data_IF_373360724421
#
_entry.id   IF_373360724421
#
_cell.length_a   1.000
_cell.length_b   1.000
_cell.length_c   1.000
_cell.angle_alpha   90.00
_cell.angle_beta   90.00
_cell.angle_gamma   90.00
#
_symmetry.space_group_name_H-M   'P 1'
#
loop_
_entity.id
_entity.type
_entity.pdbx_description
1 polymer ?
#
# COMPACT_ATOMS: atom_id res chain seq x y z
N UNK A 1 -10.41 26.29 0.71
CA UNK A 1 -10.57 25.04 0.83
C UNK A 1 -9.90 24.26 2.03
N UNK A 2 -10.06 24.31 3.27
CA UNK A 2 -9.66 23.17 3.83
C UNK A 2 -10.27 21.65 3.02
N UNK A 3 -9.11 21.04 2.23
CA UNK A 3 -9.44 19.65 1.73
C UNK A 3 -9.97 18.70 2.14
N UNK A 4 -11.67 18.69 2.53
CA UNK A 4 -12.45 17.50 3.15
C UNK A 4 -12.82 16.42 2.63
N UNK A 5 -12.34 15.43 3.03
CA UNK A 5 -12.39 14.16 2.13
C UNK A 5 -13.85 13.94 2.85
N UNK A 6 -14.66 13.32 1.74
CA UNK A 6 -15.86 13.43 2.07
C UNK A 6 -16.55 11.53 1.64
N UNK A 7 -16.89 10.79 2.40
CA UNK A 7 -17.61 9.85 2.09
C UNK A 7 -18.21 8.94 2.72
N UNK A 8 -18.86 7.97 2.24
CA UNK A 8 -20.45 7.40 2.35
C UNK A 8 -19.66 5.93 3.02
N UNK A 9 -20.32 5.30 4.10
CA UNK A 9 -20.45 3.95 4.30
C UNK A 9 -21.94 3.40 4.92
N UNK A 10 -22.18 2.09 4.15
CA UNK A 10 -23.49 1.03 4.39
C UNK A 10 -22.95 -0.14 4.33
N UNK A 11 -23.42 -0.68 4.58
CA UNK A 11 -23.41 -2.13 4.85
C UNK A 11 -21.82 -2.89 5.10
N UNK A 12 -21.66 -3.47 3.87
CA UNK A 12 -20.28 -3.44 3.66
C UNK A 12 -19.10 -3.03 2.42
N UNK A 13 -20.09 -1.68 2.04
CA UNK A 13 -19.79 -0.99 1.31
C UNK A 13 -19.21 0.66 1.99
N UNK A 14 -18.27 0.76 1.44
CA UNK A 14 -17.47 2.16 1.92
C UNK A 14 -17.32 3.24 0.18
N UNK A 15 -17.80 4.19 -0.22
CA UNK A 15 -18.14 4.58 -1.01
C UNK A 15 -17.27 6.27 -1.27
N UNK A 16 -16.19 6.68 -2.26
CA UNK A 16 -15.59 7.49 -1.67
C UNK A 16 -15.93 8.19 -3.39
N UNK A 17 -16.02 9.56 -3.36
CA UNK A 17 -16.54 10.35 -4.35
C UNK A 17 -17.25 9.98 -5.42
N UNK A 18 -18.42 9.22 -5.26
CA UNK A 18 -19.17 8.43 -6.48
C UNK A 18 -18.08 6.73 -6.80
N UNK A 19 -17.64 6.42 -6.19
CA UNK A 19 -17.12 5.35 -6.50
C UNK A 19 -17.21 4.11 -5.24
N UNK A 20 -17.62 2.69 -5.55
CA UNK A 20 -18.23 2.10 -4.19
C UNK A 20 -16.90 1.22 -4.29
N UNK A 21 -16.38 0.56 -3.03
CA UNK A 21 -15.35 -0.28 -2.53
C UNK A 21 -16.15 -1.16 -1.99
N UNK A 22 -15.97 -2.15 -1.97
CA UNK A 22 -15.88 -3.84 -1.01
C UNK A 22 -15.07 -2.99 0.34
N UNK A 23 -15.49 -2.86 1.39
CA UNK A 23 -14.69 -2.55 2.91
C UNK A 23 -13.80 -3.10 2.64
N UNK A 24 -12.18 -2.34 3.02
CA UNK A 24 -11.29 -3.12 3.30
C UNK A 24 -10.54 -2.95 1.64
N UNK A 25 -10.41 -2.62 0.96
CA UNK A 25 -10.10 -2.79 -0.61
C UNK A 25 -9.48 -1.49 -0.97
N UNK A 26 -9.31 -0.68 -0.17
CA UNK A 26 -8.51 0.45 0.03
C UNK A 26 -7.54 0.88 0.87
N UNK A 27 -7.76 -0.01 1.89
CA UNK A 27 -6.58 -0.65 2.89
C UNK A 27 -6.13 -1.63 2.72
N UNK A 28 -6.20 -2.54 2.08
CA UNK A 28 -5.37 -3.58 1.11
C UNK A 28 -4.47 -3.17 -0.01
N UNK A 29 -5.20 -2.18 -0.31
CA UNK A 29 -4.15 -1.43 -1.66
C UNK A 29 -3.12 -0.59 -1.01
N UNK A 30 -3.72 0.14 0.07
CA UNK A 30 -2.54 1.07 0.57
C UNK A 30 -1.29 0.34 1.34
N UNK A 31 -1.57 -0.60 1.68
CA UNK A 31 -1.08 -1.30 2.76
C UNK A 31 0.08 -1.81 1.88
N UNK A 32 -0.31 -2.58 0.67
CA UNK A 32 0.87 -2.59 -0.53
C UNK A 32 1.89 -1.36 -0.61
N UNK A 33 1.83 -0.31 -0.17
CA UNK A 33 3.14 0.68 -0.50
C UNK A 33 4.37 0.39 0.39
N UNK A 34 5.18 -0.29 -0.53
CA UNK A 34 6.38 -0.98 0.24
C UNK A 34 7.59 0.35 0.74
N UNK A 35 8.56 0.09 1.66
CA UNK A 35 8.93 0.97 2.48
C UNK A 35 9.97 1.40 1.01
N UNK A 36 10.08 0.60 0.33
CA UNK A 36 11.60 1.22 -0.87
C UNK A 36 10.46 1.90 -1.82
N UNK A 37 9.63 1.96 -1.95
CA UNK A 37 8.48 2.92 -2.69
C UNK A 37 8.51 4.22 -2.13
N UNK A 38 7.98 4.55 -0.67
CA UNK A 38 7.73 5.55 0.30
C UNK A 38 9.23 6.53 0.37
N UNK A 39 10.61 5.51 0.45
CA UNK A 39 11.44 6.22 0.73
C UNK A 39 11.99 7.27 -0.19
N UNK A 40 11.41 7.48 -1.62
CA UNK A 40 11.54 8.27 -2.40
C UNK A 40 10.92 9.60 -2.26
N UNK A 41 9.48 9.05 -1.93
CA UNK A 41 8.47 10.21 -1.50
C UNK A 41 8.96 11.01 -0.18
N UNK A 42 8.88 10.32 0.71
CA UNK A 42 10.00 11.32 1.73
C UNK A 42 10.82 12.04 1.87
N UNK A 43 12.11 11.50 0.61
CA UNK A 43 12.64 12.30 0.41
C UNK A 43 12.32 13.84 -0.25
N UNK A 44 11.55 13.52 -1.41
CA UNK A 44 10.82 14.55 -1.76
C UNK A 44 10.44 15.04 -1.14
N UNK A 45 9.69 15.12 0.01
CA UNK A 45 8.52 15.87 0.32
C UNK A 45 10.03 16.54 1.39
N UNK A 46 11.05 15.75 1.66
CA UNK A 46 11.62 16.99 2.45
C UNK A 46 12.55 18.38 1.88
N UNK A 47 12.73 17.76 0.72
CA UNK A 47 13.17 18.80 -0.29
C UNK A 47 11.96 19.87 -0.89
N UNK A 48 10.75 19.39 -0.81
CA UNK A 48 9.63 20.19 -0.90
C UNK A 48 10.04 21.46 0.20
N UNK A 49 9.72 20.94 1.60
CA UNK A 49 9.80 21.75 3.11
C UNK A 49 11.18 22.41 2.58
N UNK A 50 12.61 22.47 2.63
CA UNK A 50 13.27 23.35 2.11
C UNK A 50 13.18 24.04 1.18
N UNK A 51 12.79 24.16 0.17
CA UNK A 51 12.85 24.74 -0.56
C UNK A 51 11.36 25.71 -0.71
N UNK A 52 10.40 25.17 0.13
CA UNK A 52 9.29 26.08 0.54
C UNK A 52 10.26 27.45 1.61
N UNK A 53 10.73 26.94 2.49
CA UNK A 53 11.56 27.74 3.38
C UNK A 53 12.40 28.72 3.00
N UNK A 54 13.30 28.40 1.71
CA UNK A 54 14.33 29.22 0.87
C UNK A 54 13.40 30.12 0.45
N UNK A 55 12.36 29.88 -0.68
CA UNK A 55 11.52 30.75 -1.31
C UNK A 55 10.55 31.90 0.14
N UNK A 56 10.88 31.62 1.47
CA UNK A 56 9.91 32.41 2.18
C UNK A 56 11.78 33.77 2.45
N UNK A 57 12.25 33.00 2.29
CA UNK A 57 13.47 33.95 2.74
C UNK A 57 13.88 34.55 1.31
N UNK A 58 14.22 34.03 -0.06
CA UNK A 58 14.38 34.87 -1.33
C UNK A 58 13.45 35.50 -1.80
N UNK A 59 12.04 34.90 -1.58
CA UNK A 59 10.69 35.43 -2.73
C UNK A 59 10.80 35.09 -3.77
N UNK A 60 12.25 34.20 -4.64
CA UNK A 60 12.57 33.91 -6.15
C UNK A 60 11.47 33.19 -6.54
N UNK A 61 10.88 33.27 -7.48
CA UNK A 61 9.75 32.54 -8.22
C UNK A 61 10.49 31.52 -8.93
N UNK A 62 11.33 31.12 -9.39
CA UNK A 62 11.50 30.34 -9.44
C UNK A 62 12.05 28.98 -8.93
N UNK A 63 11.96 29.03 -7.38
CA UNK A 63 12.19 28.10 -6.50
C UNK A 63 10.52 27.44 -6.19
N UNK A 64 9.47 28.15 -6.65
CA UNK A 64 8.03 28.03 -6.89
C UNK A 64 8.01 27.18 -7.89
N UNK A 65 8.55 27.60 -9.09
CA UNK A 65 8.22 26.41 -10.16
C UNK A 65 8.98 25.05 -9.69
N UNK A 66 9.94 25.20 -8.85
CA UNK A 66 10.89 24.14 -8.35
C UNK A 66 9.96 22.84 -7.67
N UNK A 67 9.52 24.18 -6.44
CA UNK A 67 8.22 23.56 -5.81
C UNK A 67 7.03 22.58 -6.32
N UNK A 68 6.78 23.15 -7.44
CA UNK A 68 5.51 22.86 -8.17
C UNK A 68 5.90 21.88 -8.86
N UNK A 69 6.73 21.50 -9.74
CA UNK A 69 7.52 20.42 -10.33
C UNK A 69 7.57 18.80 -9.35
N UNK A 70 7.98 19.44 -8.02
CA UNK A 70 8.29 18.21 -7.12
C UNK A 70 7.05 17.95 -6.25
N UNK A 71 6.17 18.98 -6.16
CA UNK A 71 4.39 18.35 -5.84
C UNK A 71 4.01 17.52 -7.04
N UNK A 72 3.65 17.93 -8.06
CA UNK A 72 3.35 16.91 -9.23
C UNK A 72 4.02 16.00 -9.24
N UNK A 73 5.38 15.71 -9.41
CA UNK A 73 5.93 14.52 -9.01
C UNK A 73 5.78 13.36 -8.06
N UNK A 74 5.37 14.10 -6.88
CA UNK A 74 4.59 13.46 -5.57
C UNK A 74 3.72 13.14 -6.33
N UNK A 75 2.53 13.79 -6.52
CA UNK A 75 0.90 13.42 -7.32
C UNK A 75 1.19 12.20 -7.84
N UNK A 76 1.94 12.35 -9.23
CA UNK A 76 1.85 11.21 -9.61
C UNK A 76 2.30 9.58 -9.31
N UNK A 77 2.96 9.80 -8.19
CA UNK A 77 3.20 8.72 -6.97
C UNK A 77 2.28 8.02 -6.58
N UNK A 78 1.77 8.93 -5.74
CA UNK A 78 0.91 8.66 -4.64
C UNK A 78 -0.85 8.23 -5.94
N UNK A 79 -0.78 9.12 -6.59
CA UNK A 79 -1.69 8.37 -7.82
C UNK A 79 -2.04 6.79 -8.17
N UNK A 80 -0.85 6.30 -7.41
CA UNK A 80 -0.77 4.78 -8.39
C UNK A 80 -1.79 3.48 -7.02
N UNK A 81 -2.03 4.35 -5.79
CA UNK A 81 -2.73 4.03 -5.25
C UNK A 81 -4.09 4.18 -5.08
N UNK A 82 -5.14 3.55 -5.17
CA UNK A 82 -6.73 3.45 -5.31
C UNK A 82 -7.29 4.55 -4.55
N UNK A 83 -7.03 4.94 -3.49
CA UNK A 83 -7.51 6.42 -2.52
C UNK A 83 -6.65 7.53 -3.09
N UNK A 84 -5.75 7.72 -3.66
CA UNK A 84 -5.16 8.87 -4.13
C UNK A 84 -5.41 9.02 -5.78
N UNK A 85 -5.79 8.34 -5.99
CA UNK A 85 -6.33 8.50 -7.35
C UNK A 85 -8.04 9.27 -7.44
N UNK A 86 -8.58 9.10 -6.69
CA UNK A 86 -9.73 9.63 -5.93
C UNK A 86 -9.60 11.14 -4.94
N UNK A 87 -8.45 11.28 -4.27
CA UNK A 87 -8.09 12.21 -3.82
C UNK A 87 -7.55 13.45 -4.35
N UNK A 88 -6.96 12.74 -5.20
CA UNK A 88 -5.57 13.41 -6.34
C UNK A 88 -6.35 13.72 -7.60
N UNK A 89 -7.41 14.24 -8.07
CA UNK A 89 -8.14 13.49 -9.51
C UNK A 89 -7.60 14.67 -10.21
N UNK A 90 -8.12 14.95 -11.66
CA UNK A 90 -7.73 15.76 -12.32
C UNK A 90 -7.55 17.35 -11.83
N UNK A 91 -8.46 17.52 -11.04
CA UNK A 91 -8.26 19.36 -10.11
C UNK A 91 -7.14 19.53 -9.52
N UNK A 92 -6.15 18.62 -9.21
CA UNK A 92 -5.42 18.59 -9.19
C UNK A 92 -3.85 19.43 -10.00
N UNK A 93 -4.27 18.53 -11.24
CA UNK A 93 -3.66 18.63 -12.54
C UNK A 93 -3.99 20.44 -12.78
N UNK A 94 -5.12 20.46 -12.94
CA UNK A 94 -5.42 22.13 -12.98
C UNK A 94 -4.85 23.17 -12.20
N UNK A 95 -4.56 22.74 -10.82
CA UNK A 95 -4.39 23.60 -9.65
C UNK A 95 -2.87 23.33 -10.05
N UNK A 96 -2.10 22.28 -10.41
CA UNK A 96 -0.60 22.75 -10.50
C UNK A 96 -0.51 23.45 -11.85
N UNK A 97 -1.14 23.49 -12.83
CA UNK A 97 -1.33 23.92 -14.11
C UNK A 97 -1.94 25.53 -13.77
N UNK A 98 -2.29 25.54 -12.92
CA UNK A 98 -2.99 27.74 -12.66
C UNK A 98 -1.53 27.85 -11.89
N UNK A 99 -0.83 27.60 -11.26
CA UNK A 99 -0.15 27.53 -10.78
C UNK A 99 1.41 27.56 -11.66
N UNK A 100 1.72 27.18 -12.36
CA UNK A 100 2.63 27.66 -13.57
C UNK A 100 2.35 28.88 -14.40
N UNK A 101 0.53 28.71 -14.63
CA UNK A 101 0.42 30.23 -15.27
C UNK A 101 0.98 31.52 -14.61
N UNK A 102 -0.02 31.32 -13.60
CA UNK A 102 -0.22 32.26 -12.68
C UNK A 102 1.56 33.11 -12.00
N UNK A 103 2.77 32.14 -11.87
CA UNK A 103 3.95 32.05 -11.37
C UNK A 103 5.06 32.15 -12.89
N UNK A 104 3.89 32.72 -14.22
CA UNK A 104 4.87 32.94 -15.67
C UNK A 104 5.75 31.89 -16.08
N UNK A 105 5.84 30.70 -15.49
CA UNK A 105 6.51 29.34 -15.75
C UNK A 105 6.78 28.98 -17.03
N UNK A 106 5.90 29.66 -17.59
CA UNK A 106 5.61 29.53 -19.72
C UNK A 106 6.30 31.15 -20.25
N UNK A 107 6.69 31.88 -19.46
CA UNK A 107 6.78 33.31 -20.14
C UNK A 107 8.48 33.44 -20.76
N UNK A 108 7.91 33.67 -21.92
CA UNK A 108 9.28 33.50 -22.89
C UNK A 108 10.59 35.16 -22.40
N UNK A 109 9.30 35.99 -21.37
CA UNK A 109 10.70 37.01 -21.14
C UNK A 109 10.20 37.10 -19.69
N UNK A 110 11.30 37.34 -18.68
CA UNK A 110 10.85 37.54 -17.37
C UNK A 110 10.57 38.73 -16.88
N UNK A 111 9.12 38.70 -16.11
CA UNK A 111 8.68 39.75 -15.71
C UNK A 111 9.17 40.19 -14.41
N UNK A 112 9.29 41.30 -14.48
CA UNK A 112 9.86 41.93 -13.25
C UNK A 112 9.64 41.66 -11.77
N UNK A 113 9.99 41.06 -11.02
CA UNK A 113 9.78 40.42 -9.39
C UNK A 113 8.90 41.44 -8.64
N UNK A 114 7.81 42.16 -9.35
CA UNK A 114 7.16 43.05 -8.62
C UNK A 114 5.29 42.10 -8.47
N UNK A 115 5.04 42.20 -7.22
CA UNK A 115 3.42 42.00 -7.28
C UNK A 115 2.56 43.17 -8.01
N UNK A 116 1.67 42.33 -8.52
CA UNK A 116 1.03 43.05 -9.49
C UNK A 116 0.23 44.36 -8.37
N UNK A 117 0.02 45.39 -9.14
CA UNK A 117 -0.23 46.77 -8.62
C UNK A 117 -1.63 46.16 -7.89
N UNK A 118 -2.02 46.38 -6.82
CA UNK A 118 -3.69 46.61 -6.46
C UNK A 118 -4.43 47.00 -7.31
N UNK A 119 -4.37 47.96 -8.31
CA UNK A 119 -4.98 49.03 -8.86
C UNK A 119 -5.65 47.47 -9.89
N UNK A 120 -4.64 47.41 -10.49
CA UNK A 120 -4.22 45.87 -11.74
C UNK A 120 -5.19 44.80 -11.16
N UNK A 121 -5.00 44.36 -10.11
CA UNK A 121 -5.90 43.23 -9.11
C UNK A 121 -7.34 43.58 -9.00
N UNK A 122 -7.62 44.71 -8.65
CA UNK A 122 -8.90 45.32 -8.20
C UNK A 122 -9.57 45.50 -9.77
N UNK A 123 -9.07 45.55 -10.77
CA UNK A 123 -9.86 45.76 -11.65
C UNK A 123 -9.75 43.81 -12.80
N UNK A 124 -9.14 43.33 -12.51
CA UNK A 124 -9.06 41.59 -12.60
C UNK A 124 -10.53 41.14 -11.59
N UNK A 125 -9.90 41.39 -10.39
CA UNK A 125 -11.05 40.92 -9.30
C UNK A 125 -12.51 41.58 -10.36
N UNK A 126 -13.01 42.35 -10.27
CA UNK A 126 -13.98 43.20 -11.00
C UNK A 126 -14.32 42.84 -12.43
N UNK A 127 -13.38 42.20 -13.12
CA UNK A 127 -13.77 41.41 -14.12
C UNK A 127 -14.25 40.30 -13.91
N UNK A 128 -13.49 38.88 -13.60
CA UNK A 128 -14.43 38.24 -12.60
C UNK A 128 -15.50 37.98 -12.23
N UNK A 129 -15.93 38.79 -11.34
CA UNK A 129 -17.02 39.04 -10.22
C UNK A 129 -17.93 39.36 -11.35
N UNK A 130 -17.76 40.55 -12.69
CA UNK A 130 -18.82 40.65 -13.67
C UNK A 130 -19.02 39.76 -14.56
N UNK A 131 -18.38 38.78 -15.03
CA UNK A 131 -18.25 37.61 -15.94
C UNK A 131 -19.40 36.38 -14.86
N UNK A 132 -19.12 36.20 -13.58
CA UNK A 132 -19.95 35.19 -12.68
C UNK A 132 -21.32 35.69 -12.46
N UNK A 133 -21.26 37.21 -12.56
CA UNK A 133 -23.12 37.84 -12.45
C UNK A 133 -23.62 37.45 -13.57
N UNK A 134 -23.12 38.14 -14.85
CA UNK A 134 -23.72 37.52 -16.24
C UNK A 134 -23.74 36.39 -15.98
N UNK A 135 -23.59 35.36 -15.66
CA UNK A 135 -23.13 33.73 -15.60
C UNK A 135 -24.93 33.47 -14.96
N UNK A 136 -24.87 33.98 -13.65
CA UNK A 136 -25.89 33.66 -12.69
C UNK A 136 -27.19 33.78 -13.07
N UNK A 137 -27.45 35.13 -14.20
CA UNK A 137 -28.53 35.68 -14.91
C UNK A 137 -29.11 34.55 -15.86
N UNK A 138 -28.40 33.61 -16.12
CA UNK A 138 -28.76 32.44 -17.24
C UNK A 138 -29.30 31.48 -16.34
N UNK A 139 -28.73 31.19 -15.45
CA UNK A 139 -29.05 29.71 -14.87
C UNK A 139 -30.34 29.98 -14.19
N UNK A 140 -31.79 29.72 -14.18
CA UNK A 140 -33.21 29.53 -13.77
C UNK A 140 -32.02 28.58 -12.28
N UNK A 141 -32.81 29.30 -11.16
CA UNK A 141 -33.00 29.00 -9.78
C UNK A 141 -32.96 27.40 -9.61
N UNK A 142 -31.79 26.22 -10.01
CA UNK A 142 -31.64 25.55 -9.06
C UNK A 142 -31.78 25.69 -7.65
N UNK A 143 -32.87 24.96 -6.72
CA UNK A 143 -32.26 25.30 -5.76
C UNK A 143 -31.10 24.71 -4.60
N UNK A 144 -30.48 25.46 -4.17
CA UNK A 144 -29.31 25.21 -3.55
C UNK A 144 -29.67 24.45 -2.62
N UNK A 145 -29.01 23.40 -2.65
CA UNK A 145 -29.05 22.36 -1.38
C UNK A 145 -28.65 23.50 0.33
N UNK A 146 -29.61 23.78 0.77
CA UNK A 146 -29.54 24.13 2.00
C UNK A 146 -28.84 23.69 3.42
N UNK A 147 -28.71 22.00 2.42
CA UNK A 147 -28.04 21.39 3.87
C UNK A 147 -27.10 20.76 3.52
N UNK A 148 -26.52 20.53 2.12
CA UNK A 148 -25.45 19.78 1.77
C UNK A 148 -24.76 20.21 -0.12
N UNK A 149 -23.53 20.59 -0.07
CA UNK A 149 -23.30 21.13 -1.59
C UNK A 149 -23.09 19.80 -2.32
N UNK A 150 -23.44 19.55 -3.44
CA UNK A 150 -23.41 18.62 -4.21
C UNK A 150 -21.64 18.31 -4.94
N UNK A 151 -22.00 17.35 -5.58
CA UNK A 151 -19.98 17.42 -6.25
C UNK A 151 -20.14 18.15 -7.00
N UNK A 152 -20.99 18.55 -8.55
CA UNK A 152 -21.03 19.46 -9.10
C UNK A 152 -20.84 21.31 -8.90
N UNK A 153 -21.23 21.25 -7.28
CA UNK A 153 -21.45 22.20 -6.73
C UNK A 153 -19.60 22.36 -6.13
N UNK A 154 -19.21 21.40 -5.88
CA UNK A 154 -17.70 21.58 -5.23
C UNK A 154 -16.96 21.66 -6.49
N UNK A 155 -17.15 21.05 -7.70
CA UNK A 155 -16.56 21.40 -8.69
C UNK A 155 -16.24 23.13 -9.50
N UNK A 156 -17.35 23.39 -9.18
CA UNK A 156 -17.69 24.88 -9.37
C UNK A 156 -17.45 25.75 -8.58
N UNK A 157 -17.04 25.61 -7.24
CA UNK A 157 -15.94 26.14 -6.62
C UNK A 157 -14.90 26.10 -6.71
N UNK A 158 -13.93 25.18 -6.58
CA UNK A 158 -12.41 24.59 -7.59
C UNK A 158 -12.40 25.66 -8.89
N UNK A 159 -13.23 25.61 -9.62
CA UNK A 159 -13.21 26.19 -11.37
C UNK A 159 -13.31 28.23 -10.14
N UNK A 160 -13.98 28.12 -9.80
CA UNK A 160 -14.24 30.01 -9.28
C UNK A 160 -12.35 30.36 -8.56
N UNK A 161 -12.21 29.41 -7.83
CA UNK A 161 -11.26 29.74 -7.02
C UNK A 161 -9.57 29.87 -7.50
N UNK A 162 -9.90 28.90 -9.32
CA UNK A 162 -8.75 28.59 -10.40
C UNK A 162 -8.71 30.35 -10.60
N UNK A 163 -10.39 30.80 -10.78
CA UNK A 163 -10.22 32.10 -11.73
C UNK A 163 -9.97 32.96 -10.60
N UNK A 164 -9.99 32.99 -9.78
CA UNK A 164 -9.65 34.28 -8.53
C UNK A 164 -7.83 34.15 -8.45
N UNK A 165 -7.52 32.92 -8.31
CA UNK A 165 -6.15 32.98 -8.55
C UNK A 165 -5.22 33.39 -9.81
N UNK A 166 -5.64 33.56 -10.90
CA UNK A 166 -5.25 33.32 -11.81
C UNK A 166 -5.43 35.25 -12.14
N UNK A 167 -6.54 35.97 -11.17
CA UNK A 167 -6.91 37.33 -11.25
C UNK A 167 -6.06 37.97 -10.53
N UNK A 168 -5.90 37.50 -9.09
CA UNK A 168 -5.06 38.30 -8.08
C UNK A 168 -3.01 37.90 -8.51
N UNK A 169 -2.76 36.91 -9.18
CA UNK A 169 -1.47 36.69 -9.26
C UNK A 169 -0.23 36.01 -8.35
N UNK A 170 0.86 36.10 -8.37
CA UNK A 170 1.91 35.45 -7.44
C UNK A 170 2.15 36.01 -6.24
N UNK A 171 1.01 36.58 -5.36
CA UNK A 171 0.75 37.32 -4.01
C UNK A 171 1.22 36.43 -2.84
N UNK A 172 1.63 36.77 -1.78
CA UNK A 172 1.50 36.50 -0.56
C UNK A 172 0.44 35.80 0.10
N UNK A 173 -0.94 35.94 -0.10
CA UNK A 173 -1.76 35.24 -0.23
C UNK A 173 -2.19 33.81 -1.04
N UNK A 174 -1.66 34.08 -2.11
CA UNK A 174 -1.62 32.96 -3.39
C UNK A 174 -0.41 32.13 -2.83
N UNK A 175 0.76 32.75 -2.14
CA UNK A 175 1.72 31.59 -1.28
C UNK A 175 1.21 31.17 -0.14
N UNK A 176 0.36 31.69 0.72
CA UNK A 176 -0.21 31.28 1.86
C UNK A 176 -1.49 30.20 1.37
N UNK A 177 -2.30 30.27 0.34
CA UNK A 177 -3.22 29.26 0.41
C UNK A 177 -2.46 27.99 -0.97
N UNK A 178 -1.33 28.12 -1.11
CA UNK A 178 -0.24 27.39 -1.61
C UNK A 178 0.64 26.51 -0.75
N UNK A 179 0.77 26.69 0.75
CA UNK A 179 1.79 26.03 1.80
C UNK A 179 0.74 25.34 2.35
N UNK A 180 -0.73 25.45 2.32
CA UNK A 180 -1.83 24.86 2.60
C UNK A 180 -1.54 23.77 2.26
N UNK A 181 -1.56 23.52 0.69
CA UNK A 181 -0.95 23.03 -0.29
C UNK A 181 0.01 20.93 0.18
N UNK A 182 1.04 22.48 0.10
CA UNK A 182 2.12 21.30 0.49
C UNK A 182 2.29 20.52 2.35
N UNK A 183 1.09 21.43 2.99
CA UNK A 183 0.97 20.72 4.80
C UNK A 183 0.32 19.84 4.21
N UNK A 184 -0.76 19.98 3.30
CA UNK A 184 -1.83 17.99 2.70
C UNK A 184 -0.96 17.30 2.54
N UNK A 185 0.13 17.66 1.56
CA UNK A 185 1.03 15.98 1.16
C UNK A 185 2.35 16.09 1.91
N UNK A 186 2.27 16.37 3.12
CA UNK A 186 3.35 16.13 4.24
C UNK A 186 2.18 15.24 4.97
N UNK A 187 1.17 15.68 5.23
CA UNK A 187 0.22 15.33 6.61
C UNK A 187 -0.67 14.08 5.77
N UNK A 188 -0.20 13.89 4.32
CA UNK A 188 -0.56 12.10 3.34
C UNK A 188 0.45 11.56 3.93
N UNK A 189 1.63 12.22 4.01
CA UNK A 189 2.97 10.90 3.93
C UNK A 189 2.90 10.12 5.35
N UNK A 190 2.78 11.78 6.63
CA UNK A 190 2.61 11.20 7.64
C UNK A 190 1.61 9.75 8.06
N UNK A 191 0.31 10.16 7.52
CA UNK A 191 -0.42 9.38 7.64
C UNK A 191 -0.47 8.34 7.34
N UNK A 192 -0.04 7.87 6.18
CA UNK A 192 0.50 6.54 5.30
C UNK A 192 1.39 5.84 6.51
N UNK A 193 2.62 6.55 6.88
CA UNK A 193 3.40 6.08 7.89
C UNK A 193 2.67 5.79 9.24
N UNK A 194 1.82 6.24 9.98
CA UNK A 194 1.12 5.68 10.91
C UNK A 194 0.19 4.89 10.75
N UNK A 195 -0.75 5.12 9.73
CA UNK A 195 -1.38 4.15 9.35
C UNK A 195 -0.86 2.42 9.13
N UNK A 196 -0.37 2.38 7.93
CA UNK A 196 0.24 1.39 7.27
C UNK A 196 1.34 0.72 8.68
N UNK A 197 2.30 1.48 8.90
CA UNK A 197 2.68 1.05 10.19
C UNK A 197 2.32 -0.08 11.61
N UNK A 198 1.07 0.75 12.04
CA UNK A 198 0.34 -0.04 12.95
C UNK A 198 -0.17 -1.05 12.29
N UNK A 199 -1.38 -0.80 11.55
CA UNK A 199 -1.88 -1.61 10.74
C UNK A 199 -1.10 -3.04 9.96
N UNK A 200 0.17 -2.96 9.70
CA UNK A 200 0.69 -3.91 9.83
C UNK A 200 1.31 -4.23 10.62
N UNK A 201 1.29 -3.81 11.97
CA UNK A 201 1.86 -4.68 13.03
C UNK A 201 0.65 -4.97 13.70
N UNK A 202 -0.57 -4.87 13.40
CA UNK A 202 -1.83 -5.40 13.83
C UNK A 202 -1.88 -6.69 13.23
N UNK A 203 -1.70 -6.82 11.65
CA UNK A 203 -1.73 -7.81 11.28
C UNK A 203 -1.25 -8.76 11.36
N UNK A 204 0.52 -8.47 11.33
CA UNK A 204 1.05 -9.57 11.71
C UNK A 204 1.40 -10.15 13.05
N UNK A 205 1.11 -9.61 14.25
CA UNK A 205 1.27 -9.56 15.40
C UNK A 205 -0.35 -10.30 16.25
N UNK A 206 -0.89 -9.35 15.85
CA UNK A 206 -2.57 -10.29 16.45
C UNK A 206 -3.41 -10.99 15.53
N UNK A 207 -3.88 -10.17 13.92
CA UNK A 207 -4.72 -11.06 13.46
C UNK A 207 -3.97 -12.83 12.79
N UNK A 208 -2.72 -12.13 12.22
CA UNK A 208 -2.17 -14.00 11.81
C UNK A 208 -1.94 -14.89 13.41
N UNK A 209 -2.85 -14.84 14.17
CA UNK A 209 -2.94 -15.75 15.56
C UNK A 209 -4.12 -16.28 15.65
N UNK A 210 -4.83 -15.60 15.09
CA UNK A 210 -6.36 -16.13 15.34
C UNK A 210 -6.30 -17.58 14.96
N UNK A 211 -7.60 -18.12 16.16
CA UNK A 211 -7.69 -19.02 15.64
C UNK A 211 -9.06 -19.34 15.08
N UNK A 212 -10.03 -18.95 15.10
CA UNK A 212 -11.28 -18.51 14.21
C UNK A 212 -11.52 -16.77 13.58
N UNK A 213 -11.43 -17.04 12.32
CA UNK A 213 -12.29 -15.75 11.67
C UNK A 213 -13.27 -15.54 11.92
N UNK A 214 -13.79 -14.03 12.99
CA UNK A 214 -15.30 -13.94 12.97
C UNK A 214 -15.44 -12.50 13.29
N UNK A 215 -15.94 -11.33 13.23
CA UNK A 215 -15.81 -9.90 13.62
C UNK A 215 -15.62 -9.84 14.79
N UNK A 216 -15.71 -10.99 15.85
CA UNK A 216 -15.82 -10.78 16.98
C UNK A 216 -14.64 -10.81 17.32
N UNK A 217 -13.75 -11.93 17.14
CA UNK A 217 -12.67 -12.30 16.96
C UNK A 217 -11.56 -10.96 16.84
N UNK A 218 -11.94 -10.60 15.37
CA UNK A 218 -11.58 -9.17 14.99
C UNK A 218 -11.49 -8.50 16.42
N UNK A 219 -12.93 -7.78 16.65
CA UNK A 219 -12.51 -6.97 17.90
C UNK A 219 -12.22 -7.10 19.00
N UNK A 220 -12.29 -8.38 19.52
CA UNK A 220 -11.64 -8.69 20.64
C UNK A 220 -9.84 -8.72 20.41
N UNK A 221 -9.09 -8.85 19.43
CA UNK A 221 -7.99 -8.78 18.74
C UNK A 221 -7.54 -6.97 19.00
N UNK A 222 -8.38 -6.51 18.06
CA UNK A 222 -8.58 -5.50 18.33
C UNK A 222 -8.58 -4.54 19.63
N UNK A 223 -9.40 -4.66 20.48
CA UNK A 223 -9.35 -4.74 21.55
C UNK A 223 -8.36 -4.42 22.35
N UNK A 224 -7.68 -5.62 22.67
CA UNK A 224 -6.07 -6.05 22.86
C UNK A 224 -5.45 -5.06 22.55
N UNK A 225 -5.20 -4.94 21.15
CA UNK A 225 -4.44 -4.16 20.55
C UNK A 225 -4.03 -3.08 20.60
N UNK A 226 -5.17 -2.06 21.25
CA UNK A 226 -5.31 -0.82 21.50
C UNK A 226 -5.03 -0.56 23.20
N UNK A 227 -5.46 -1.59 24.11
CA UNK A 227 -5.51 -1.39 25.45
C UNK A 227 -4.10 -1.92 26.36
N UNK A 228 -3.80 -3.18 25.66
CA UNK A 228 -2.63 -3.88 26.43
C UNK A 228 -1.78 -2.14 25.87
N UNK A 229 -1.03 -1.94 27.19
CA UNK A 229 0.28 -0.61 27.15
C UNK A 229 1.50 -0.72 26.64
N UNK A 230 1.87 -2.16 26.82
CA UNK A 230 2.85 -2.89 26.42
C UNK A 230 2.85 -3.18 24.44
N UNK A 231 1.92 -3.59 24.32
CA UNK A 231 1.67 -3.97 23.03
C UNK A 231 1.69 -2.62 22.30
N UNK A 232 0.42 -2.02 22.50
CA UNK A 232 0.12 -0.25 22.13
C UNK A 232 1.22 0.62 21.78
N UNK A 233 2.58 0.63 23.03
CA UNK A 233 3.50 1.30 23.10
C UNK A 233 4.64 0.56 21.58
N UNK A 234 4.78 -0.56 21.60
CA UNK A 234 5.41 -1.58 21.06
C UNK A 234 5.50 -1.25 19.19
N UNK A 235 4.14 -1.32 19.47
CA UNK A 235 2.92 -2.11 17.91
C UNK A 235 2.44 -0.66 17.42
N UNK A 236 2.25 -0.14 18.22
CA UNK A 236 1.12 1.19 17.52
C UNK A 236 2.22 2.33 17.31
N UNK A 237 2.09 2.80 16.14
CA UNK A 237 3.51 4.24 15.68
C UNK A 237 2.89 5.46 16.66
N UNK A 238 3.64 6.00 17.25
CA UNK A 238 3.83 7.08 18.33
C UNK A 238 5.18 7.95 18.03
N UNK A 239 5.26 9.12 18.60
CA UNK A 239 5.64 10.42 18.00
C UNK A 239 6.95 10.47 18.73
N UNK A 240 7.08 9.29 20.05
CA UNK A 240 8.32 8.97 20.90
C UNK A 240 9.39 8.13 19.78
N UNK A 241 8.85 7.38 19.23
CA UNK A 241 9.82 6.15 18.72
C UNK A 241 9.51 6.66 17.17
N UNK A 242 8.77 7.14 16.54
CA UNK A 242 8.10 7.27 15.18
C UNK A 242 8.83 8.65 14.87
N UNK A 243 9.70 9.57 15.16
CA UNK A 243 10.18 11.05 14.49
C UNK A 243 8.82 11.91 14.62
N UNK A 244 8.05 11.96 15.48
CA UNK A 244 7.05 12.31 15.36
C UNK A 244 5.97 12.09 14.06
N UNK A 245 5.75 10.94 14.00
CA UNK A 245 4.60 10.26 13.13
C UNK A 245 3.98 9.57 14.79
N UNK A 246 2.47 9.91 14.17
CA UNK A 246 1.16 9.45 15.34
C UNK A 246 0.27 8.87 15.06
N UNK A 247 -0.10 7.70 15.19
CA UNK A 247 -1.42 6.53 14.93
C UNK A 247 -2.38 7.48 16.28
N UNK A 248 -2.99 7.74 15.73
CA UNK A 248 -4.42 8.34 16.39
C UNK A 248 -5.39 7.25 17.15
N UNK A 249 -5.69 6.95 18.09
CA UNK A 249 -6.94 5.99 18.39
C UNK A 249 -8.60 6.65 18.37
N UNK A 250 -8.40 7.62 18.37
CA UNK A 250 -9.27 8.63 17.95
C UNK A 250 -9.69 9.85 16.79
N UNK A 251 -10.13 9.81 16.05
CA UNK A 251 -10.30 10.63 14.78
C UNK A 251 -11.19 11.37 14.60
N UNK A 252 -10.93 12.72 14.09
CA UNK A 252 -12.49 13.82 13.84
C UNK A 252 -12.88 13.65 12.99
N UNK A 253 -14.26 13.78 12.78
CA UNK A 253 -15.42 13.60 12.18
C UNK A 253 -16.05 14.28 12.16
N UNK A 254 -17.17 15.10 11.21
CA UNK A 254 -18.32 15.27 11.23
C UNK A 254 -19.35 13.96 10.40
N UNK A 255 -20.34 13.75 11.18
CA UNK A 255 -20.89 12.51 10.96
C UNK A 255 -22.34 12.42 10.61
N UNK A 256 -22.89 12.54 9.56
CA UNK A 256 -24.18 12.34 9.41
C UNK A 256 -25.06 11.36 8.61
N UNK A 257 -26.23 11.08 9.14
CA UNK A 257 -26.88 9.82 8.91
C UNK A 257 -27.62 10.22 7.80
N UNK A 258 -28.03 10.31 6.19
CA UNK A 258 -28.00 11.16 5.24
C UNK A 258 -29.15 9.63 4.22
N UNK A 259 -30.11 9.51 3.94
CA UNK A 259 -30.78 8.86 3.09
C UNK A 259 -30.48 9.02 1.64
N UNK A 260 -30.12 8.10 1.26
CA UNK A 260 -29.62 8.17 -0.49
C UNK A 260 -29.87 6.87 -1.42
N UNK A 261 -30.25 7.48 -2.47
CA UNK A 261 -30.20 6.18 -3.66
C UNK A 261 -28.97 5.44 -3.80
N UNK A 262 -28.90 4.50 -3.94
CA UNK A 262 -28.02 3.36 -4.14
C UNK A 262 -27.67 3.09 -5.88
N UNK A 263 -26.45 3.26 -6.25
CA UNK A 263 -26.53 2.65 -7.66
C UNK A 263 -27.26 1.06 -8.43
N UNK A 264 -27.78 0.57 -7.63
CA UNK A 264 -28.81 -0.01 -8.18
C UNK A 264 -30.37 0.14 -7.72
N UNK A 265 -30.52 0.94 -7.49
CA UNK A 265 -31.76 2.03 -7.64
C UNK A 265 -32.25 1.68 -5.98
N UNK A 266 -32.07 0.87 -5.35
CA UNK A 266 -32.88 0.76 -3.86
C UNK A 266 -32.20 2.40 -2.98
N UNK A 267 -32.69 2.36 -1.63
CA UNK A 267 -32.38 3.33 -1.01
C UNK A 267 -32.03 3.37 0.28
N UNK A 268 -30.95 3.43 0.86
CA UNK A 268 -30.32 2.94 2.29
C UNK A 268 -29.96 4.49 3.12
N UNK A 269 -29.97 4.30 3.93
CA UNK A 269 -29.76 5.72 5.30
C UNK A 269 -28.04 5.10 5.35
N UNK A 270 -27.37 6.28 4.94
CA UNK A 270 -25.84 6.02 4.41
C UNK A 270 -24.94 7.16 5.77
N UNK A 271 -24.42 6.36 6.46
CA UNK A 271 -23.38 6.87 7.53
C UNK A 271 -21.94 7.93 6.18
N UNK A 272 -22.62 9.33 6.22
CA UNK A 272 -21.63 10.32 5.60
C UNK A 272 -20.36 11.31 6.93
N UNK A 273 -19.33 10.90 6.43
CA UNK A 273 -18.25 11.12 7.08
C UNK A 273 -16.86 12.28 6.57
N UNK A 274 -17.53 13.33 7.43
CA UNK A 274 -16.38 14.33 6.71
C UNK A 274 -15.02 14.53 7.36
N UNK A 275 -14.18 14.67 7.11
CA UNK A 275 -12.82 14.69 7.87
C UNK A 275 -11.54 15.09 6.97
N UNK A 276 -10.78 15.57 7.65
CA UNK A 276 -9.16 16.26 6.62
C UNK A 276 -7.91 15.14 6.55
N UNK A 277 -8.50 14.27 7.76
CA UNK A 277 -7.38 13.18 7.70
C UNK A 277 -7.60 12.05 6.82
N UNK A 278 -6.18 11.71 6.03
CA UNK A 278 -6.25 9.80 5.43
C UNK A 278 -6.15 8.86 6.41
N UNK A 279 -5.42 9.12 7.05
CA UNK A 279 -5.56 8.29 8.28
C UNK A 279 -7.10 8.03 9.28
N UNK A 280 -7.91 8.50 9.31
CA UNK A 280 -9.25 8.66 9.42
C UNK A 280 -9.90 7.55 8.43
N UNK A 281 -9.99 8.48 7.11
CA UNK A 281 -10.81 7.55 5.64
C UNK A 281 -10.26 6.10 5.95
N UNK A 282 -8.74 5.84 6.15
CA UNK A 282 -8.71 4.48 6.38
C UNK A 282 -8.65 3.70 7.20
N UNK A 283 -9.25 4.07 8.86
CA UNK A 283 -9.68 3.29 9.38
C UNK A 283 -11.08 3.25 9.21
N UNK A 284 -11.77 3.84 9.04
CA UNK A 284 -12.86 4.34 8.24
C UNK A 284 -13.37 2.43 7.30
N UNK A 285 -12.24 2.74 6.52
CA UNK A 285 -12.27 1.52 5.50
C UNK A 285 -12.37 -0.04 6.20
N UNK A 286 -10.84 0.21 7.06
CA UNK A 286 -10.33 -0.76 7.58
C UNK A 286 -11.17 -1.65 9.09
N UNK A 287 -11.94 -0.74 9.64
CA UNK A 287 -13.03 -1.46 10.56
C UNK A 287 -13.94 -1.85 10.21
N UNK A 288 -14.75 -1.00 8.98
CA UNK A 288 -15.89 -1.84 8.38
C UNK A 288 -15.88 -2.98 7.87
N UNK A 289 -14.27 -3.39 6.99
CA UNK A 289 -14.06 -4.53 7.15
C UNK A 289 -14.24 -5.62 8.06
N UNK A 290 -13.52 -5.11 9.25
CA UNK A 290 -13.46 -6.12 10.34
C UNK A 290 -14.93 -6.38 10.71
N UNK A 291 -15.79 -5.15 11.15
CA UNK A 291 -16.93 -5.31 11.18
C UNK A 291 -17.79 -6.55 10.51
N UNK A 292 -17.60 -6.26 8.79
CA UNK A 292 -18.30 -7.05 8.64
C UNK A 292 -17.71 -8.36 7.86
N UNK A 293 -17.04 -8.78 8.75
CA UNK A 293 -16.14 -10.06 8.78
C UNK A 293 -15.13 -10.78 7.78
N UNK A 294 -14.81 -9.43 6.86
CA UNK A 294 -13.21 -9.14 6.40
C UNK A 294 -12.48 -8.89 7.16
N UNK A 295 -10.83 -9.80 6.60
CA UNK A 295 -10.14 -9.60 6.71
C UNK A 295 -8.31 -9.40 5.91
N UNK A 296 -7.57 -8.21 6.25
CA UNK A 296 -6.29 -8.23 5.39
C UNK A 296 -5.45 -9.19 5.56
N UNK A 297 -5.02 -10.05 4.84
CA UNK A 297 -3.83 -10.60 5.00
C UNK A 297 -2.77 -10.36 4.06
N UNK A 298 -1.51 -10.65 4.72
CA UNK A 298 -0.20 -10.89 4.04
C UNK A 298 -0.34 -12.06 3.02
N UNK A 299 0.32 -12.64 1.83
CA UNK A 299 0.27 -13.54 1.02
C UNK A 299 1.66 -13.79 1.59
N UNK A 300 1.90 -15.71 1.74
CA UNK A 300 3.22 -15.99 2.29
C UNK A 300 4.18 -16.10 0.72
N UNK A 301 3.79 -16.30 -0.08
CA UNK A 301 4.36 -16.35 -1.62
C UNK A 301 4.92 -14.85 -1.86
N UNK A 302 4.13 -14.17 -2.56
CA UNK A 302 4.26 -12.64 -2.95
C UNK A 302 4.43 -11.49 -1.91
N UNK A 303 4.20 -11.53 -0.50
CA UNK A 303 4.31 -10.81 0.33
C UNK A 303 3.17 -9.57 0.46
N UNK A 304 2.36 -9.76 -0.83
CA UNK A 304 1.43 -8.41 -0.81
C UNK A 304 0.30 -8.87 -0.20
N UNK A 305 -0.70 -7.57 0.96
CA UNK A 305 -1.77 -7.81 1.29
C UNK A 305 -2.95 -7.79 0.10
N UNK A 306 -3.71 -9.12 0.55
CA UNK A 306 -4.79 -8.82 0.16
C UNK A 306 -6.10 -9.34 0.78
N UNK A 307 -7.15 -8.57 0.22
CA UNK A 307 -8.64 -8.80 1.22
C UNK A 307 -9.29 -10.03 0.87
N UNK A 308 -9.03 -10.60 1.82
CA UNK A 308 -10.30 -11.75 2.41
C UNK A 308 -11.90 -11.82 2.92
N UNK A 309 -12.52 -11.99 2.00
CA UNK A 309 -13.75 -11.60 1.87
C UNK A 309 -14.72 -12.12 2.87
N UNK A 310 -14.24 -14.09 3.51
CA UNK A 310 -14.63 -14.77 3.94
C UNK A 310 -14.00 -15.62 5.33
N UNK A 311 -14.45 -15.79 6.29
CA UNK A 311 -14.00 -16.41 7.27
C UNK A 311 -13.07 -17.72 6.98
N UNK A 312 -12.78 -18.23 5.59
CA UNK A 312 -12.11 -19.21 5.26
C UNK A 312 -10.40 -18.83 5.61
N UNK A 313 -9.68 -19.67 5.96
CA UNK A 313 -8.09 -19.10 6.39
C UNK A 313 -7.57 -19.10 5.09
N UNK A 314 -7.14 -18.15 4.15
CA UNK A 314 -6.66 -18.07 2.89
C UNK A 314 -5.21 -17.78 3.28
N UNK A 315 -3.90 -18.26 2.59
CA UNK A 315 -2.55 -18.00 2.68
C UNK A 315 -2.13 -17.53 1.39
N UNK A 316 -2.90 -17.37 0.00
CA UNK A 316 -2.24 -17.17 -0.55
C UNK A 316 -3.41 -16.34 -1.66
N UNK A 317 -2.65 -15.24 -1.85
CA UNK A 317 -3.48 -14.13 -3.03
C UNK A 317 -4.02 -14.57 -3.95
N UNK A 318 -5.00 -14.26 -4.79
CA UNK A 318 -5.33 -14.42 -6.07
C UNK A 318 -4.27 -13.87 -7.49
N UNK A 319 -3.42 -13.36 -7.08
CA UNK A 319 -2.69 -12.26 -7.93
C UNK A 319 -1.23 -13.12 -8.56
N UNK A 320 -0.81 -12.44 -9.77
CA UNK A 320 0.43 -13.37 -10.14
C UNK A 320 1.12 -13.53 -9.35
N UNK A 321 1.92 -15.20 -9.45
CA UNK A 321 3.02 -15.43 -8.98
C UNK A 321 4.66 -14.91 -9.66
N UNK A 322 4.76 -14.59 -8.61
CA UNK A 322 6.40 -13.75 -8.87
C UNK A 322 7.28 -14.72 -9.44
N UNK A 323 7.56 -16.37 -8.95
CA UNK A 323 8.02 -17.14 -9.32
C UNK A 323 7.10 -18.11 -10.52
N UNK A 324 6.38 -17.86 -10.96
CA UNK A 324 5.92 -18.56 -12.32
C UNK A 324 4.37 -17.36 -12.89
N UNK A 325 4.95 -16.45 -13.22
CA UNK A 325 4.08 -15.35 -13.65
C UNK A 325 2.33 -16.32 -14.35
N UNK A 326 2.40 -17.43 -15.17
CA UNK A 326 1.61 -18.17 -15.79
C UNK A 326 0.78 -18.63 -14.68
N UNK A 327 0.94 -18.39 -13.23
CA UNK A 327 0.19 -19.09 -11.90
C UNK A 327 -0.45 -17.93 -11.49
N UNK A 328 -1.37 -18.26 -10.50
CA UNK A 328 -1.78 -17.12 -9.35
C UNK A 328 -1.16 -17.57 -8.33
N UNK A 329 -0.72 -16.86 -7.49
CA UNK A 329 -0.21 -17.22 -5.53
C UNK A 329 -0.85 -18.16 -5.30
N UNK A 330 -2.44 -17.92 -4.85
CA UNK A 330 -3.12 -19.06 -4.80
C UNK A 330 -2.93 -20.90 -5.60
N UNK A 331 -2.79 -20.78 -6.67
CA UNK A 331 -2.47 -22.05 -7.96
C UNK A 331 -1.12 -22.36 -7.55
N UNK A 332 -0.48 -21.40 -7.39
CA UNK A 332 1.10 -22.21 -6.94
C UNK A 332 1.38 -22.69 -5.57
N UNK A 333 0.05 -21.80 -4.68
CA UNK A 333 0.48 -22.43 -3.27
C UNK A 333 0.41 -24.12 -2.96
N UNK A 334 -0.34 -24.34 -4.28
CA UNK A 334 -1.08 -25.71 -3.97
C UNK A 334 0.19 -27.26 -4.20
N UNK A 335 0.00 -27.98 -3.62
CA UNK A 335 1.40 -28.76 -3.50
C UNK A 335 1.61 -29.65 -4.49
N UNK A 336 -0.11 -29.73 -5.18
CA UNK A 336 0.30 -30.57 -6.59
C UNK A 336 1.04 -29.12 -7.53
N UNK A 337 0.32 -27.95 -7.60
CA UNK A 337 1.74 -27.69 -8.86
C UNK A 337 3.02 -27.50 -8.35
N UNK A 338 3.51 -27.34 -7.08
CA UNK A 338 4.61 -26.89 -6.57
C UNK A 338 5.19 -28.07 -6.83
N UNK A 339 4.12 -29.83 -6.49
CA UNK A 339 4.92 -30.58 -7.23
C UNK A 339 5.59 -30.90 -8.76
N UNK A 340 4.64 -30.27 -9.65
CA UNK A 340 5.06 -30.14 -10.60
C UNK A 340 6.22 -29.26 -11.05
N UNK A 341 6.07 -28.05 -10.60
CA UNK A 341 7.69 -26.55 -11.33
C UNK A 341 8.46 -27.96 -9.88
N UNK A 342 8.36 -28.57 -9.00
CA UNK A 342 9.35 -29.01 -8.87
C UNK A 342 10.47 -30.29 -9.38
N UNK A 343 9.22 -30.57 -10.33
CA UNK A 343 9.73 -32.09 -10.81
C UNK A 343 10.97 -31.16 -12.10
N UNK A 344 10.59 -29.79 -12.39
CA UNK A 344 11.13 -29.10 -13.60
C UNK A 344 11.84 -28.48 -13.48
N UNK A 345 12.47 -28.01 -11.81
CA UNK A 345 13.51 -26.88 -11.46
C UNK A 345 14.64 -28.44 -11.03
N UNK A 346 15.62 -28.09 -11.89
CA UNK A 346 17.10 -29.25 -11.57
C UNK A 346 17.22 -28.98 -10.14
N UNK A 347 17.69 -28.21 -9.25
CA UNK A 347 17.81 -28.27 -7.69
C UNK A 347 16.91 -29.34 -6.60
N UNK A 348 15.47 -29.04 -7.44
CA UNK A 348 14.51 -29.85 -6.74
C UNK A 348 14.80 -31.55 -6.90
N UNK A 349 14.74 -31.79 -8.46
CA UNK A 349 15.21 -33.40 -8.62
C UNK A 349 16.27 -33.89 -7.82
N UNK A 350 17.42 -32.86 -7.87
CA UNK A 350 18.73 -33.37 -7.07
C UNK A 350 18.58 -33.70 -5.56
N UNK A 351 17.65 -33.19 -4.98
CA UNK A 351 16.54 -33.02 -3.56
C UNK A 351 15.74 -34.13 -3.36
N UNK A 352 15.04 -34.96 -4.62
CA UNK A 352 14.40 -36.02 -4.90
C UNK A 352 15.36 -37.18 -4.57
N UNK A 353 16.26 -37.22 -5.07
CA UNK A 353 16.76 -38.39 -5.56
C UNK A 353 18.13 -37.93 -4.06
N UNK A 354 18.21 -37.34 -3.38
CA UNK A 354 18.99 -37.77 -2.01
C UNK A 354 18.00 -38.15 -1.38
N UNK A 355 16.27 -37.76 -0.98
CA UNK A 355 15.09 -38.28 -0.04
C UNK A 355 15.46 -39.97 -0.72
N UNK A 356 15.62 -39.91 -1.85
CA UNK A 356 15.13 -42.10 -2.06
C UNK A 356 16.19 -42.00 -1.45
N UNK A 357 17.74 -41.30 -1.43
CA UNK A 357 18.55 -42.06 -0.83
C UNK A 357 18.56 -42.81 0.81
N UNK A 358 18.52 -41.78 1.48
CA UNK A 358 17.73 -41.73 2.56
C UNK A 358 16.91 -42.89 3.26
N UNK A 359 16.02 -42.45 2.41
CA UNK A 359 14.56 -44.07 2.13
C UNK A 359 15.37 -45.28 2.12
N UNK A 360 16.04 -45.34 1.32
CA UNK A 360 16.99 -46.62 1.08
C UNK A 360 17.65 -47.32 1.77
N UNK A 361 18.53 -46.31 2.50
CA UNK A 361 19.56 -46.16 3.74
C UNK A 361 18.42 -46.59 4.94
N UNK A 362 16.92 -46.07 5.22
CA UNK A 362 15.92 -46.51 6.05
C UNK A 362 15.98 -47.94 6.04
N UNK A 363 15.23 -48.07 4.43
CA UNK A 363 14.61 -49.40 4.48
C UNK A 363 15.51 -50.78 4.81
N UNK A 364 16.88 -50.30 4.14
CA UNK A 364 17.89 -51.36 4.39
C UNK A 364 18.35 -51.84 6.06
N UNK A 365 17.75 -51.18 7.05
CA UNK A 365 18.04 -50.61 8.52
C UNK A 365 19.55 -50.26 8.87
N UNK A 366 20.73 -48.97 7.86
CA UNK A 366 21.40 -48.67 7.92
C UNK A 366 21.41 -47.19 8.52
N UNK A 367 20.05 -46.58 8.51
CA UNK A 367 20.21 -45.19 9.91
C UNK A 367 18.88 -45.52 10.29
N UNK A 368 18.26 -44.80 11.49
CA UNK A 368 16.90 -45.14 12.29
C UNK A 368 15.67 -44.17 10.95
N UNK A 369 14.85 -44.48 11.55
CA UNK A 369 13.46 -43.80 10.73
C UNK A 369 13.95 -42.28 11.44
N UNK A 370 13.82 -41.81 13.00
CA UNK A 370 14.42 -40.74 13.27
C UNK A 370 15.46 -39.95 12.64
N UNK A 371 16.73 -40.76 12.53
CA UNK A 371 17.83 -40.01 11.49
C UNK A 371 17.52 -39.87 9.96
N UNK A 372 16.38 -40.52 9.69
CA UNK A 372 16.22 -40.30 8.28
C UNK A 372 15.15 -39.36 8.12
N UNK A 373 14.35 -39.03 8.89
CA UNK A 373 13.32 -37.60 9.55
C UNK A 373 14.49 -36.54 9.43
N UNK A 374 15.57 -36.23 10.57
CA UNK A 374 16.41 -35.34 10.71
C UNK A 374 17.31 -35.27 9.18
N UNK A 375 17.79 -36.20 8.46
CA UNK A 375 18.62 -35.69 6.97
C UNK A 375 17.50 -35.15 6.31
N UNK A 376 16.20 -35.63 5.90
CA UNK A 376 15.20 -34.89 5.10
C UNK A 376 15.15 -33.81 5.23
N UNK A 377 14.69 -33.23 6.63
CA UNK A 377 14.44 -32.12 7.07
C UNK A 377 15.63 -30.86 6.81
N UNK A 378 16.81 -31.31 6.97
CA UNK A 378 18.06 -30.73 6.52
C UNK A 378 18.05 -30.28 5.80
N UNK A 379 18.09 -31.37 4.73
CA UNK A 379 17.54 -31.11 3.08
C UNK A 379 16.99 -30.42 2.28
N UNK A 380 15.93 -30.30 2.96
CA UNK A 380 14.47 -29.11 2.74
C UNK A 380 14.78 -27.48 3.18
N UNK A 381 15.81 -27.68 4.48
CA UNK A 381 15.68 -26.00 4.53
C UNK A 381 17.22 -25.26 3.64
N UNK A 382 18.11 -26.34 2.97
CA UNK A 382 19.50 -26.43 2.51
C UNK A 382 18.71 -26.16 1.17
N UNK A 383 17.90 -26.20 0.71
CA UNK A 383 16.92 -26.32 -0.48
C UNK A 383 16.30 -24.90 -0.67
N UNK A 384 15.76 -24.42 0.68
CA UNK A 384 14.80 -23.28 0.96
C UNK A 384 15.75 -21.95 0.62
N UNK A 385 17.12 -22.28 1.09
CA UNK A 385 18.23 -21.30 0.86
C UNK A 385 18.73 -21.37 0.17
N UNK A 386 18.63 -22.09 -1.14
CA UNK A 386 19.22 -22.35 -2.25
C UNK A 386 18.39 -21.99 -3.81
N UNK A 387 17.36 -22.03 -3.33
CA UNK A 387 16.47 -21.29 -3.89
C UNK A 387 16.15 -19.81 -3.94
N UNK A 388 16.36 -19.28 -2.47
CA UNK A 388 16.21 -18.01 -2.27
C UNK A 388 17.93 -17.10 -2.71
N UNK A 389 18.99 -17.80 -3.51
CA UNK A 389 20.36 -17.18 -3.39
C UNK A 389 20.80 -17.84 -4.79
N UNK A 390 20.92 -16.69 -5.83
CA UNK A 390 20.35 -17.05 -7.20
C UNK A 390 22.52 -17.46 -7.46
N UNK A 391 22.81 -17.20 -6.23
CA UNK A 391 24.98 -17.30 -6.87
C UNK A 391 25.10 -19.01 -6.50
N UNK A 392 24.16 -19.88 -6.05
CA UNK A 392 24.13 -21.19 -5.95
C UNK A 392 24.24 -22.15 -6.68
N UNK A 393 25.05 -22.73 -7.61
CA UNK A 393 24.43 -23.40 -8.22
C UNK A 393 24.16 -24.38 -8.63
N UNK A 394 23.67 -25.61 -9.37
CA UNK A 394 23.19 -27.04 -9.27
C UNK A 394 23.78 -28.06 -8.10
N UNK A 395 25.18 -27.68 -9.06
CA UNK A 395 26.54 -29.00 -8.58
C UNK A 395 26.86 -28.54 -7.00
N UNK A 396 26.85 -26.91 -6.82
CA UNK A 396 27.79 -26.90 -5.51
C UNK A 396 26.24 -26.76 -4.94
N UNK A 397 24.80 -26.79 -5.12
CA UNK A 397 23.80 -27.47 -4.46
C UNK A 397 24.15 -29.47 -4.07
N UNK A 398 24.26 -30.00 -5.03
CA UNK A 398 24.30 -31.56 -5.45
C UNK A 398 25.59 -31.40 -3.77
N UNK A 399 26.57 -31.26 -3.71
CA UNK A 399 27.66 -31.11 -3.06
C UNK A 399 27.06 -31.17 -1.89
N UNK A 400 26.56 -30.45 -1.45
CA UNK A 400 26.17 -29.61 -0.21
C UNK A 400 25.27 -30.79 0.80
N UNK A 401 24.15 -31.45 -0.26
CA UNK A 401 23.25 -32.32 0.18
C UNK A 401 23.92 -33.98 0.22
N UNK A 402 24.75 -34.47 -0.06
CA UNK A 402 25.61 -35.12 -0.69
C UNK A 402 25.43 -35.95 1.13
N UNK A 403 24.88 -37.44 0.84
CA UNK A 403 25.15 -38.13 2.21
C UNK A 403 25.54 -38.42 3.36
N UNK A 404 26.69 -37.81 3.41
CA UNK A 404 28.22 -37.87 3.86
C UNK A 404 28.79 -36.90 4.44
N UNK A 405 28.03 -35.56 3.78
CA UNK A 405 28.12 -33.91 4.56
C UNK A 405 26.21 -33.76 5.79
N UNK A 406 25.82 -34.32 5.06
CA UNK A 406 24.18 -34.23 5.65
C UNK A 406 24.33 -35.63 6.90
N UNK A 407 24.84 -36.68 6.81
CA UNK A 407 24.82 -37.21 7.76
C UNK A 407 26.18 -36.62 8.73
N UNK A 408 26.87 -36.60 8.11
CA UNK A 408 27.80 -35.77 9.75
C UNK A 408 27.78 -34.17 10.20
N UNK A 409 26.49 -33.56 9.44
CA UNK A 409 26.15 -32.55 10.35
C UNK A 409 24.75 -32.94 11.41
N UNK A 410 24.15 -33.78 10.71
CA UNK A 410 23.06 -34.26 11.52
C UNK A 410 23.57 -35.34 12.94
N UNK A 411 24.95 -35.25 12.63
CA UNK A 411 25.81 -36.49 14.16
C UNK A 411 24.69 -37.90 13.38
N UNK A 412 24.59 -38.50 12.40
CA UNK A 412 23.48 -39.94 11.77
C UNK A 412 25.28 -40.54 11.64
N UNK A 413 25.36 -41.97 12.58
CA UNK A 413 25.99 -42.88 12.11
C UNK A 413 25.85 -43.91 11.53
N UNK A 414 26.01 -44.34 10.08
CA UNK A 414 25.99 -45.64 9.54
C UNK A 414 26.25 -46.76 10.33
N UNK A 415 24.99 -47.62 10.60
CA UNK A 415 25.17 -48.93 10.69
C UNK A 415 26.41 -49.87 9.90
N UNK A 416 25.88 -49.74 8.69
CA UNK A 416 26.64 -50.59 7.53
C UNK A 416 26.79 -49.89 6.42
N UNK A 417 28.46 -49.88 5.91
CA UNK A 417 28.67 -49.31 4.69
C UNK A 417 28.38 -49.88 3.68
N UNK A 418 27.86 -48.58 2.73
CA UNK A 418 27.07 -48.75 1.34
C UNK A 418 27.53 -49.71 0.42
N UNK A 419 26.61 -50.95 0.39
CA UNK A 419 27.19 -52.18 -0.40
C UNK A 419 27.05 -51.98 -1.75
N UNK A 420 28.16 -51.61 -2.60
CA UNK A 420 28.48 -51.04 -4.19
C UNK A 420 27.87 -52.04 -4.92
N UNK A 421 27.33 -51.80 -6.08
CA UNK A 421 26.82 -52.79 -6.75
C UNK A 421 27.80 -54.11 -7.45
N UNK A 422 27.63 -55.16 -7.37
CA UNK A 422 28.30 -56.23 -7.55
C UNK A 422 29.30 -56.17 -8.87
N UNK A 423 31.01 -56.32 -9.56
CA UNK A 423 31.00 -56.41 -10.23
C UNK A 423 30.16 -56.93 -11.52
N UNK A 424 30.02 -56.53 -12.89
CA UNK A 424 29.54 -56.84 -13.74
C UNK A 424 30.82 -57.85 -14.01
N UNK A 425 30.51 -59.16 -13.97
CA UNK A 425 30.88 -60.72 -14.45
C UNK A 425 31.00 -59.76 -15.99
N UNK A 426 32.69 -60.05 -16.39
CA UNK A 426 33.21 -59.91 -17.77
C UNK A 426 32.74 -60.92 -18.56
N UNK A 427 32.13 -60.91 -19.34
CA UNK A 427 31.50 -62.02 -20.29
C UNK A 427 32.85 -61.95 -20.77
N UNK A 428 33.09 -63.16 -21.21
CA UNK A 428 34.78 -63.56 -21.85
C UNK A 428 35.68 -63.88 -21.09
N UNK A 429 36.14 -65.04 -20.28
CA UNK A 429 37.22 -65.82 -20.30
C UNK A 429 36.52 -67.20 -20.09
N UNK A 430 36.95 -68.46 -21.20
CA UNK A 430 36.52 -69.79 -21.26
C UNK A 430 37.59 -70.21 -20.37
N UNK A 431 36.98 -71.28 -19.46
CA UNK A 431 37.65 -72.73 -19.20
C UNK A 431 39.48 -72.02 -18.35
#
# INVERSE_FOLDING_TARGET
>A
MEGSIVFYTYGSTLELYGQQFTAGMLTADLLNLSPDEYRPMSKRMKQVTSLAEEYEQSGSIELWWKLNEELAALCGVLRRYAVFRLLLDESEDAFFSVIREVTGQFDLFPKEEHEPSEEIQRKRLERVANEISARSETVKDVPLGLFHPSEAALEKGDAFYYEMLRAIGPTKDAWRDYKKYIRRYETYLHDIRAFNGTIRNFISFSLSKLKHNSPEDYAAALYGFYNDERIAEKLIVNPIRNNGDCYTTHDAYELSYVPRPLPDGSVAICQEHVTDSLQALMKADYMLALNSGHNIRRCIICGRYFLLKSGVHALYCEGACPHAPGYTCRQFGTVELQKELAKDIPKVKVKVTAFARFTKDMQRGAISQEDARKAKDYVRDLLYDALRDANISVEAFEQRISSERVYQHCGITRTANPRGRPPKEKAGEQS
#
